data_IF_577837602664
#
_entry.id   IF_577837602664
#
_cell.length_a   1.000
_cell.length_b   1.000
_cell.length_c   1.000
_cell.angle_alpha   90.00
_cell.angle_beta   90.00
_cell.angle_gamma   90.00
#
_symmetry.space_group_name_H-M   'P 1'
#
loop_
_entity.id
_entity.type
_entity.pdbx_description
1 polymer ?
#
# COMPACT_ATOMS: atom_id res chain seq x y z
N UNK A 1 -7.79 -16.81 -23.88
CA UNK A 1 -8.46 -15.23 -25.08
C UNK A 1 -7.67 -14.80 -26.22
N UNK A 2 -7.44 -15.26 -26.93
CA UNK A 2 -6.54 -15.38 -28.18
C UNK A 2 -7.27 -13.75 -28.54
N UNK A 3 -8.34 -13.95 -29.52
CA UNK A 3 -8.77 -12.31 -29.77
C UNK A 3 -8.78 -11.26 -28.66
N UNK A 4 -8.74 -11.06 -27.57
CA UNK A 4 -8.77 -10.23 -26.86
C UNK A 4 -7.14 -10.04 -26.41
N UNK A 5 -6.33 -10.95 -26.57
CA UNK A 5 -4.87 -10.74 -26.73
C UNK A 5 -4.62 -9.74 -27.59
N UNK A 6 -4.96 -10.36 -28.92
CA UNK A 6 -4.53 -9.43 -30.26
C UNK A 6 -4.66 -8.57 -30.69
N UNK A 7 -6.20 -8.00 -30.12
CA UNK A 7 -7.18 -6.40 -29.97
C UNK A 7 -5.93 -5.53 -28.74
N UNK A 8 -5.64 -6.22 -28.00
CA UNK A 8 -4.36 -5.48 -26.97
C UNK A 8 -3.51 -5.52 -27.25
N UNK A 9 -2.64 -6.05 -28.08
CA UNK A 9 -1.91 -6.59 -28.73
C UNK A 9 -1.43 -4.98 -29.29
N UNK A 10 -1.98 -4.85 -30.07
CA UNK A 10 -1.94 -3.32 -30.99
C UNK A 10 -2.63 -1.96 -30.60
N UNK A 11 -2.44 -1.56 -28.99
CA UNK A 11 -2.46 -0.94 -28.34
C UNK A 11 -1.48 -0.78 -27.15
N UNK A 12 -0.70 -1.83 -27.08
CA UNK A 12 0.40 -1.80 -25.88
C UNK A 12 1.50 -0.20 -26.34
N UNK A 13 2.19 0.18 -26.04
CA UNK A 13 3.12 1.27 -26.27
C UNK A 13 4.80 0.17 -27.09
N UNK A 14 5.29 1.01 -27.72
CA UNK A 14 6.26 0.82 -28.40
C UNK A 14 6.59 -0.47 -29.72
N UNK A 15 7.37 -1.06 -29.90
CA UNK A 15 7.54 -1.23 -31.64
C UNK A 15 7.46 -2.47 -31.05
N UNK A 16 6.87 -3.31 -32.05
CA UNK A 16 5.91 -4.54 -32.13
C UNK A 16 5.83 -5.34 -33.44
N UNK A 17 5.62 -6.61 -33.59
CA UNK A 17 5.10 -7.19 -34.82
C UNK A 17 3.36 -6.68 -34.95
N UNK A 18 3.04 -7.71 -35.86
CA UNK A 18 1.49 -7.46 -36.06
C UNK A 18 0.79 -8.11 -34.99
N UNK A 19 1.17 -8.97 -34.52
CA UNK A 19 -0.15 -10.13 -33.86
C UNK A 19 0.89 -11.04 -32.69
N UNK A 20 0.29 -10.97 -31.78
CA UNK A 20 0.47 -11.61 -30.55
C UNK A 20 1.18 -13.09 -30.99
N UNK A 21 0.28 -13.48 -31.47
CA UNK A 21 0.04 -14.79 -32.00
C UNK A 21 1.51 -15.50 -32.38
N UNK A 22 2.02 -14.39 -33.58
CA UNK A 22 3.33 -14.36 -34.12
C UNK A 22 4.69 -14.53 -33.10
N UNK A 23 4.35 -14.26 -32.23
CA UNK A 23 5.92 -14.28 -30.71
C UNK A 23 5.77 -15.05 -30.44
N UNK A 24 7.47 -15.72 -30.06
CA UNK A 24 7.83 -16.57 -28.94
C UNK A 24 7.14 -15.63 -27.68
N UNK A 25 7.38 -16.80 -26.39
CA UNK A 25 7.53 -16.70 -24.83
C UNK A 25 8.42 -15.62 -24.54
N UNK A 26 8.50 -14.70 -23.83
CA UNK A 26 9.15 -13.54 -22.86
C UNK A 26 10.59 -14.50 -22.31
N UNK A 27 11.53 -14.24 -23.00
CA UNK A 27 12.67 -15.04 -22.24
C UNK A 27 13.52 -14.23 -21.16
N UNK A 28 13.45 -12.96 -20.83
CA UNK A 28 14.13 -11.66 -20.19
C UNK A 28 13.58 -12.24 -18.26
N UNK A 29 12.63 -13.71 -18.31
CA UNK A 29 12.35 -13.42 -17.13
C UNK A 29 13.39 -14.75 -16.24
N UNK A 30 14.05 -14.30 -14.93
CA UNK A 30 14.82 -15.26 -14.11
C UNK A 30 14.51 -15.35 -13.17
N UNK A 31 14.63 -16.75 -13.04
CA UNK A 31 14.57 -17.14 -10.88
C UNK A 31 14.96 -15.94 -10.04
N UNK A 32 13.59 -15.84 -9.05
CA UNK A 32 14.22 -14.82 -7.91
C UNK A 32 15.80 -15.18 -6.88
N UNK A 33 16.59 -14.70 -6.30
CA UNK A 33 17.40 -15.48 -6.12
C UNK A 33 16.75 -16.24 -5.05
N UNK A 34 17.59 -17.01 -3.94
CA UNK A 34 16.72 -18.05 -2.84
C UNK A 34 16.72 -17.03 -1.56
N UNK A 35 17.81 -16.28 -1.76
CA UNK A 35 18.29 -15.58 -0.36
C UNK A 35 17.36 -14.27 -0.65
N UNK A 36 16.69 -14.08 -1.68
CA UNK A 36 16.15 -12.80 -1.90
C UNK A 36 14.99 -12.02 -0.67
N UNK A 37 14.77 -11.55 0.33
CA UNK A 37 14.43 -11.18 1.66
C UNK A 37 13.27 -10.93 1.49
N UNK A 38 12.52 -10.16 0.73
CA UNK A 38 11.35 -10.19 0.25
C UNK A 38 10.42 -11.25 -0.72
N UNK A 39 10.58 -12.15 -0.67
CA UNK A 39 10.26 -13.37 -1.43
C UNK A 39 8.58 -13.74 -1.24
N UNK A 40 8.13 -14.78 -2.07
CA UNK A 40 6.51 -15.07 -2.18
C UNK A 40 6.40 -15.39 -0.85
N UNK A 41 7.37 -15.81 0.12
CA UNK A 41 6.77 -16.33 1.86
C UNK A 41 6.56 -15.05 2.49
N UNK A 42 7.44 -14.07 2.67
CA UNK A 42 7.28 -12.49 2.89
C UNK A 42 5.89 -11.96 2.00
N UNK A 43 5.89 -11.71 1.01
CA UNK A 43 4.36 -11.11 0.40
C UNK A 43 3.30 -11.86 0.92
N UNK A 44 3.14 -13.53 0.89
CA UNK A 44 2.17 -13.60 1.79
C UNK A 44 1.91 -13.74 3.31
N UNK A 45 2.69 -13.36 4.06
CA UNK A 45 2.78 -12.76 5.15
C UNK A 45 2.24 -11.33 5.25
N UNK A 46 2.42 -10.38 3.93
CA UNK A 46 1.80 -9.05 3.73
C UNK A 46 0.94 -8.95 3.73
N UNK A 47 0.24 -9.84 2.75
CA UNK A 47 -1.14 -9.74 2.57
C UNK A 47 -2.07 -10.50 3.40
N UNK A 48 -1.56 -11.75 4.07
CA UNK A 48 -2.49 -12.06 5.12
C UNK A 48 -2.50 -10.48 6.59
N UNK A 49 -2.04 -9.65 6.43
CA UNK A 49 -1.83 -8.43 7.11
C UNK A 49 -2.56 -7.70 6.66
N UNK A 50 -2.47 -7.50 5.83
CA UNK A 50 -3.44 -6.46 4.94
C UNK A 50 -5.02 -6.95 4.96
N UNK A 51 -5.35 -8.50 5.00
CA UNK A 51 -6.48 -9.04 4.93
C UNK A 51 -7.31 -9.13 6.17
N UNK A 52 -6.37 -8.63 7.22
CA UNK A 52 -6.78 -8.41 8.82
C UNK A 52 -7.30 -7.06 8.63
N UNK A 53 -6.13 -6.19 8.31
CA UNK A 53 -6.50 -4.87 7.98
C UNK A 53 -7.76 -4.64 7.22
N UNK A 54 -8.49 -5.36 5.71
CA UNK A 54 -9.14 -4.81 5.32
C UNK A 54 -10.60 -5.26 6.16
N UNK A 55 -10.27 -6.06 7.23
CA UNK A 55 -11.49 -6.98 7.55
C UNK A 55 -11.87 -5.79 8.48
N UNK A 56 -11.05 -5.25 9.24
CA UNK A 56 -11.37 -4.14 10.51
C UNK A 56 -11.89 -2.89 9.63
N UNK A 57 -11.36 -2.54 8.48
CA UNK A 57 -11.85 -1.11 7.38
C UNK A 57 -13.49 -2.01 6.96
N UNK A 58 -13.60 -2.80 6.47
CA UNK A 58 -15.48 -3.01 6.50
C UNK A 58 -15.89 -2.83 8.15
N UNK A 59 -15.25 -3.13 9.05
CA UNK A 59 -16.08 -3.03 10.66
C UNK A 59 -16.44 -2.29 10.70
N UNK A 60 -15.56 -0.83 10.24
CA UNK A 60 -15.43 0.37 10.62
C UNK A 60 -16.57 1.22 9.53
N UNK A 61 -16.69 0.71 8.35
CA UNK A 61 -17.43 1.16 7.46
C UNK A 61 -19.23 0.88 7.78
N UNK A 62 -19.07 -0.28 7.93
CA UNK A 62 -20.23 -0.52 8.50
C UNK A 62 -21.04 0.23 9.85
N UNK A 63 -19.75 0.37 10.48
CA UNK A 63 -20.03 1.36 11.82
C UNK A 63 -20.46 2.78 11.38
N UNK A 64 -20.15 3.18 10.02
CA UNK A 64 -20.21 4.52 9.12
C UNK A 64 -19.21 5.89 10.43
N UNK A 65 -18.02 4.70 10.81
CA UNK A 65 -16.96 5.49 10.94
C UNK A 65 -16.03 6.17 10.29
N UNK A 66 -15.40 5.24 9.64
CA UNK A 66 -15.19 5.43 7.97
C UNK A 66 -15.37 5.81 6.89
N UNK A 67 -15.59 6.06 5.91
CA UNK A 67 -15.81 6.34 5.02
C UNK A 67 -15.08 5.79 3.26
N UNK A 68 -13.53 5.76 3.45
CA UNK A 68 -12.80 4.40 2.92
C UNK A 68 -11.42 4.43 2.93
N UNK A 69 -10.66 3.93 2.30
CA UNK A 69 -9.17 3.23 3.96
C UNK A 69 -8.50 4.77 3.72
N UNK A 70 -8.31 5.75 2.60
CA UNK A 70 -7.25 7.29 2.69
C UNK A 70 -7.91 7.64 3.91
N UNK A 71 -8.74 7.49 4.07
CA UNK A 71 -9.50 8.18 5.83
C UNK A 71 -9.03 7.85 7.31
N UNK A 72 -8.11 6.52 6.82
CA UNK A 72 -8.11 6.08 8.14
C UNK A 72 -6.36 5.86 8.37
N UNK A 73 -5.57 5.80 9.43
CA UNK A 73 -4.57 5.59 9.92
C UNK A 73 -4.49 4.30 10.64
N UNK A 74 -3.57 3.66 10.69
CA UNK A 74 -3.59 2.60 11.24
C UNK A 74 -2.46 2.21 11.87
N UNK A 75 -2.08 1.53 13.38
CA UNK A 75 -1.07 1.04 13.90
C UNK A 75 -1.34 -0.22 13.97
N UNK A 76 -0.13 -1.43 13.51
CA UNK A 76 -0.02 -2.69 13.73
C UNK A 76 0.69 -2.71 15.03
N UNK A 77 0.12 -3.61 15.64
CA UNK A 77 1.09 -3.92 17.28
C UNK A 77 1.19 -5.92 16.84
N UNK A 78 2.46 -5.83 16.12
CA UNK A 78 3.08 -7.34 15.92
C UNK A 78 4.17 -7.30 17.00
N UNK A 79 4.08 -9.30 17.14
CA UNK A 79 5.38 -9.44 17.28
C UNK A 79 6.84 -9.52 16.68
N UNK A 80 7.91 -9.54 17.14
CA UNK A 80 9.03 -8.99 17.02
C UNK A 80 9.46 -9.81 15.41
N UNK A 81 9.00 -11.02 15.06
CA UNK A 81 9.31 -11.17 13.65
C UNK A 81 8.48 -11.00 12.79
N UNK A 82 7.04 -10.40 12.95
CA UNK A 82 6.27 -9.68 12.19
C UNK A 82 6.80 -7.91 11.58
N UNK A 83 6.76 -7.71 13.23
CA UNK A 83 7.25 -5.95 13.14
C UNK A 83 8.84 -6.02 12.00
N UNK A 84 9.76 -6.91 12.09
CA UNK A 84 11.12 -6.80 11.38
C UNK A 84 10.50 -7.09 9.55
N UNK A 85 9.43 -7.93 9.60
CA UNK A 85 9.01 -7.63 7.88
C UNK A 85 7.94 -6.60 7.62
N UNK A 86 7.10 -5.75 8.48
CA UNK A 86 6.76 -4.65 8.09
C UNK A 86 7.32 -3.56 8.12
N UNK A 87 8.37 -3.49 8.98
CA UNK A 87 9.19 -2.76 9.26
C UNK A 87 10.03 -2.14 7.65
N UNK A 88 10.17 -3.30 6.70
CA UNK A 88 11.05 -3.00 5.64
C UNK A 88 10.25 -2.28 4.45
N UNK A 89 8.62 -2.69 4.45
CA UNK A 89 8.29 -1.20 3.71
C UNK A 89 8.31 -0.42 4.34
N UNK A 90 8.93 0.14 5.51
CA UNK A 90 8.65 1.56 6.01
C UNK A 90 7.70 2.46 6.12
N UNK A 91 7.37 3.81 5.38
CA UNK A 91 6.36 4.56 5.00
C UNK A 91 5.55 3.91 3.60
N UNK A 92 6.12 3.31 2.99
CA UNK A 92 5.24 2.52 1.81
C UNK A 92 4.67 1.42 2.39
N UNK A 93 4.17 1.11 3.67
CA UNK A 93 3.39 0.27 4.13
C UNK A 93 2.16 0.59 4.32
N UNK A 94 2.10 2.24 4.09
CA UNK A 94 0.14 2.93 3.84
C UNK A 94 0.19 2.66 2.89
N UNK A 95 0.92 2.68 1.55
CA UNK A 95 0.30 2.01 0.17
C UNK A 95 -0.12 0.80 -0.21
N UNK A 96 0.98 0.15 0.76
CA UNK A 96 0.09 -1.89 0.53
C UNK A 96 -1.16 -1.74 1.39
N UNK A 97 -1.41 -1.13 2.00
CA UNK A 97 -3.02 -1.07 3.24
C UNK A 97 -3.54 0.13 2.29
N UNK A 98 -3.39 0.62 1.73
CA UNK A 98 -4.14 1.90 0.93
C UNK A 98 -4.94 2.54 2.32
N UNK A 99 -3.89 3.19 2.89
CA UNK A 99 -3.94 3.75 4.10
C UNK A 99 -3.20 4.81 4.23
N UNK A 100 -3.67 6.10 4.91
CA UNK A 100 -2.94 7.79 4.95
C UNK A 100 -2.07 7.33 5.90
N UNK A 101 -2.10 6.45 6.78
CA UNK A 101 -0.53 6.29 7.36
C UNK A 101 -0.87 4.77 7.93
N UNK A 102 0.25 4.02 8.34
CA UNK A 102 0.50 3.02 8.66
C UNK A 102 1.82 3.10 9.59
N UNK A 103 1.56 2.51 10.85
CA UNK A 103 2.97 2.33 11.64
C UNK A 103 2.86 1.17 12.07
N UNK A 104 3.96 0.49 12.64
CA UNK A 104 3.98 -0.72 13.32
C UNK A 104 5.25 -0.54 15.15
N UNK A 105 3.86 -1.31 15.58
CA UNK A 105 4.83 -1.14 17.46
C UNK A 105 4.67 -2.66 17.81
N UNK A 106 5.50 -2.68 19.03
CA UNK A 106 5.51 -4.03 19.61
C UNK A 106 4.06 -4.26 19.79
N UNK A 107 4.03 -6.25 20.01
CA UNK A 107 2.51 -6.59 20.41
C UNK A 107 2.00 -5.67 21.95
N UNK A 108 3.28 -5.92 22.41
CA UNK A 108 3.07 -5.79 24.16
C UNK A 108 2.22 -3.81 24.62
N UNK A 109 2.86 -3.26 23.18
CA UNK A 109 2.77 -2.09 23.42
C UNK A 109 0.76 -1.58 23.04
N UNK A 110 0.22 -2.58 22.41
CA UNK A 110 -1.00 -2.80 22.05
C UNK A 110 -2.01 -2.60 23.05
N UNK A 111 -2.44 -1.17 22.81
CA UNK A 111 -4.06 -0.90 23.55
C UNK A 111 -5.01 -1.65 24.13
N UNK A 112 -5.81 -1.73 25.34
CA UNK A 112 -6.71 -2.36 25.26
C UNK A 112 -7.97 -2.85 24.46
N UNK A 113 -8.01 -1.72 23.67
CA UNK A 113 -9.11 -1.19 22.68
C UNK A 113 -8.56 -1.71 21.45
N UNK A 114 -7.37 -2.42 21.11
CA UNK A 114 -6.46 -2.85 19.91
C UNK A 114 -7.31 -4.25 19.49
N UNK A 115 -7.83 -4.18 17.98
CA UNK A 115 -8.69 -5.68 17.49
C UNK A 115 -7.58 -6.21 17.65
N UNK A 116 -8.13 -7.73 17.76
CA UNK A 116 -7.14 -9.23 17.68
C UNK A 116 -7.58 -9.57 16.72
N UNK A 117 -6.65 -9.84 15.41
CA UNK A 117 -6.53 -10.12 14.68
C UNK A 117 -6.35 -11.51 14.19
N UNK A 118 -6.63 -12.27 12.72
CA UNK A 118 -6.71 -14.20 12.18
C UNK A 118 -5.28 -14.13 12.48
N UNK A 119 -4.14 -13.38 11.80
CA UNK A 119 -2.82 -13.68 12.24
C UNK A 119 -2.11 -13.84 14.09
N UNK A 120 -1.39 -14.69 13.94
CA UNK A 120 -1.03 -15.11 15.06
C UNK A 120 -0.34 -14.06 15.39
N UNK A 121 -0.16 -13.41 16.68
CA UNK A 121 0.80 -12.29 17.12
C UNK A 121 0.21 -10.72 16.54
N UNK A 122 -0.69 -10.59 16.18
CA UNK A 122 -1.05 -9.85 15.03
C UNK A 122 -2.18 -8.97 15.79
N UNK A 123 -2.21 -7.79 16.53
CA UNK A 123 -3.61 -6.68 16.80
C UNK A 123 -3.24 -5.66 15.83
N UNK A 124 -4.41 -4.77 15.78
CA UNK A 124 -4.14 -3.36 14.84
C UNK A 124 -5.33 -2.65 15.21
N UNK A 125 -5.20 -1.58 15.31
CA UNK A 125 -5.89 -0.01 15.38
C UNK A 125 -6.39 0.54 14.62
N UNK A 126 -7.38 1.52 14.04
CA UNK A 126 -7.63 1.86 13.39
C UNK A 126 -8.42 2.92 13.46
N UNK A 127 -7.67 4.32 13.19
CA UNK A 127 -8.72 5.50 13.25
C UNK A 127 -8.68 6.41 12.30
N UNK A 128 -9.94 7.23 12.86
CA UNK A 128 -10.58 8.04 11.56
C UNK A 128 -8.88 9.37 10.89
N UNK A 129 -8.35 9.48 10.37
CA UNK A 129 -7.72 10.58 10.42
C UNK A 129 -8.12 12.01 10.65
N UNK A 130 -7.53 12.81 11.56
CA UNK A 130 -7.77 14.22 11.95
C UNK A 130 -7.44 14.79 10.55
N UNK A 131 -6.76 14.82 9.93
CA UNK A 131 -5.60 15.50 8.98
C UNK A 131 -6.36 15.55 7.44
N UNK A 132 -6.57 17.03 7.19
CA UNK A 132 -6.60 17.76 5.93
C UNK A 132 -6.88 16.46 4.42
N UNK A 133 -7.97 15.99 3.99
CA UNK A 133 -7.64 15.37 2.46
C UNK A 133 -6.78 16.44 1.66
N UNK A 134 -5.67 15.79 1.03
CA UNK A 134 -5.26 16.34 -0.18
C UNK A 134 -6.09 15.58 -1.22
N UNK A 135 -6.18 17.00 -2.01
CA UNK A 135 -7.14 16.79 -3.84
C UNK A 135 -6.11 16.31 -4.14
N UNK A 136 -4.87 16.26 -4.42
CA UNK A 136 -4.27 15.23 -5.51
C UNK A 136 -4.45 13.83 -5.29
N UNK A 137 -3.91 13.67 -4.01
CA UNK A 137 -3.60 11.80 -3.92
C UNK A 137 -4.29 11.42 -2.95
N UNK A 138 -5.17 12.67 -2.25
CA UNK A 138 -6.50 11.78 -1.56
C UNK A 138 -6.08 11.72 0.08
N UNK A 139 -4.80 11.24 0.30
CA UNK A 139 -4.01 10.67 1.37
C UNK A 139 -4.62 11.94 1.79
N UNK A 140 -5.11 11.62 3.62
CA UNK A 140 -5.16 12.46 4.68
C UNK A 140 -4.02 13.13 5.20
N UNK A 141 -3.04 14.32 5.38
CA UNK A 141 -1.68 14.53 5.46
C UNK A 141 -1.45 15.53 6.63
N UNK A 142 -1.23 15.63 7.46
CA UNK A 142 -1.19 17.01 7.88
C UNK A 142 -0.19 18.10 7.54
N UNK A 143 0.56 17.81 6.33
CA UNK A 143 1.06 18.94 5.75
C UNK A 143 0.00 19.50 4.45
N UNK A 144 -0.65 19.18 4.46
CA UNK A 144 -1.92 20.08 3.38
C UNK A 144 -2.20 21.18 4.19
N UNK A 145 -1.96 22.38 3.25
CA UNK A 145 -2.31 23.66 3.90
C UNK A 145 -0.72 24.44 4.10
N UNK A 146 0.43 23.43 4.15
CA UNK A 146 1.49 24.07 4.14
C UNK A 146 1.89 25.26 3.84
N UNK A 147 2.12 24.59 2.16
CA UNK A 147 2.82 25.75 1.26
C UNK A 147 1.21 26.45 0.71
N UNK A 148 1.46 27.62 0.86
CA UNK A 148 0.95 29.00 0.22
C UNK A 148 0.30 28.71 -1.41
N UNK A 149 1.40 28.38 -2.22
CA UNK A 149 0.94 28.29 -3.60
C UNK A 149 0.34 26.99 -3.70
N UNK A 150 0.33 26.21 -2.87
CA UNK A 150 -0.71 24.68 -3.23
C UNK A 150 -0.98 23.97 -1.69
N UNK A 151 -1.99 25.35 -1.34
CA UNK A 151 -3.23 24.73 -0.21
C UNK A 151 -3.51 23.76 0.09
N UNK A 152 -4.16 23.50 -1.39
CA UNK A 152 -4.88 21.82 -0.98
C UNK A 152 -4.34 21.04 -1.08
N UNK A 153 -2.87 20.52 -1.34
CA UNK A 153 -2.29 19.27 -1.61
C UNK A 153 -1.24 19.12 -0.60
N UNK A 154 -0.47 17.86 -0.55
CA UNK A 154 0.55 17.41 0.50
C UNK A 154 1.75 18.05 -0.18
N UNK A 155 2.65 17.93 0.99
CA UNK A 155 4.19 17.75 0.16
C UNK A 155 4.77 17.03 -0.76
N UNK A 156 4.55 15.51 -0.76
CA UNK A 156 4.53 14.62 -1.73
C UNK A 156 4.14 14.67 -3.05
N UNK A 157 2.57 15.70 -2.98
CA UNK A 157 2.00 15.84 -4.25
C UNK A 157 2.96 16.97 -4.99
N UNK A 158 3.40 17.56 -3.85
CA UNK A 158 4.36 19.21 -4.82
C UNK A 158 5.38 19.08 -5.04
N UNK A 159 6.32 17.98 -4.67
CA UNK A 159 7.87 17.06 -5.10
C UNK A 159 7.16 16.71 -6.26
N UNK A 160 6.06 16.20 -6.10
CA UNK A 160 5.69 15.33 -7.54
C UNK A 160 5.36 16.32 -8.77
N UNK A 161 5.19 17.60 -8.71
CA UNK A 161 4.79 18.06 -9.63
C UNK A 161 6.06 19.49 -9.73
N UNK A 162 6.49 19.66 -8.88
CA UNK A 162 7.51 21.07 -9.02
C UNK A 162 8.87 21.01 -8.67
N UNK A 163 8.80 19.57 -7.83
CA UNK A 163 10.45 19.02 -7.37
C UNK A 163 10.68 17.86 -8.06
N UNK A 164 12.01 17.09 -7.68
CA UNK A 164 12.43 15.56 -7.68
C UNK A 164 11.12 14.55 -8.18
N UNK A 165 10.53 14.32 -7.89
CA UNK A 165 8.93 13.58 -7.60
C UNK A 165 9.90 12.50 -6.25
N UNK A 166 8.70 11.56 -5.76
CA UNK A 166 8.76 10.59 -4.64
C UNK A 166 9.65 9.49 -5.41
N UNK A 167 10.65 8.57 -4.36
CA UNK A 167 11.17 7.91 -4.64
C UNK A 167 10.63 6.90 -4.47
N UNK A 168 9.82 5.63 -5.04
CA UNK A 168 8.96 4.58 -4.90
C UNK A 168 10.05 3.24 -4.52
N UNK A 169 10.25 2.21 -3.97
CA UNK A 169 10.72 1.30 -3.93
C UNK A 169 9.97 0.21 -3.78
N UNK A 170 8.82 -0.29 -3.54
CA UNK A 170 7.97 -1.53 -3.17
C UNK A 170 6.70 -1.31 -3.72
N UNK A 171 5.87 -0.10 -3.46
CA UNK A 171 4.62 -0.40 -3.62
C UNK A 171 4.02 1.55 -3.83
#
# INVERSE_FOLDING_TARGET
MAFTADELWQFLPGERNESVMLNTWYEGLTELPADFEMDRAYWERIMAVKTSVNKEMENLRAAKAIGGNLQAEVTLYAEDSLVADLSKLSNELRFVLITSTASVAPFVSAPADAVVTEVAGLKLKVVKSGHAKCARCWHHREDVGVNPEHPEICGRCIDNISGAGEVRHYA
#
